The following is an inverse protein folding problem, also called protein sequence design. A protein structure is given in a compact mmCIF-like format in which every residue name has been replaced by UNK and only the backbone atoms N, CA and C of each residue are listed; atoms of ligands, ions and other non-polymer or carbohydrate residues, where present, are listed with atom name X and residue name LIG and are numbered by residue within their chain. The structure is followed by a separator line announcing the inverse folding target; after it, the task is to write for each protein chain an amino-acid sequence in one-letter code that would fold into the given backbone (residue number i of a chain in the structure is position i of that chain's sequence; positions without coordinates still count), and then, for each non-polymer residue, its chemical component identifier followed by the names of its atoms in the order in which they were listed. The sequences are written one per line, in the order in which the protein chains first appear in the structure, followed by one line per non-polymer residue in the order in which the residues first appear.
data_IF_458775300235
#
_entry.id   IF_458775300235
#
_cell.length_a   1.000
_cell.length_b   1.000
_cell.length_c   1.000
_cell.angle_alpha   90.00
_cell.angle_beta   90.00
_cell.angle_gamma   90.00
#
_symmetry.space_group_name_H-M   'P 1'
#
loop_
_entity.id
_entity.type
_entity.pdbx_description
1 polymer ?
#
# COMPACT_ATOMS: atom_id res chain seq x y z
N UNK A 1 -13.84 21.28 63.27
CA UNK A 1 -14.08 21.35 61.98
C UNK A 1 -13.04 21.48 60.96
N UNK A 2 -12.04 22.43 61.02
CA UNK A 2 -11.03 22.68 60.27
C UNK A 2 -9.92 21.97 60.04
N UNK A 3 -9.96 20.86 60.25
CA UNK A 3 -9.21 19.73 60.39
C UNK A 3 -9.32 19.07 59.16
N UNK A 4 -10.63 18.87 58.87
CA UNK A 4 -11.30 17.86 57.82
C UNK A 4 -11.65 18.49 56.24
N UNK A 5 -11.36 19.31 56.29
CA UNK A 5 -11.46 20.49 55.38
C UNK A 5 -9.41 20.11 54.69
N UNK A 6 -9.04 20.60 55.58
CA UNK A 6 -7.44 19.72 54.31
C UNK A 6 -7.18 18.86 53.84
N UNK A 7 -7.70 17.85 54.55
CA UNK A 7 -7.35 16.57 54.07
C UNK A 7 -8.19 15.88 53.05
N UNK A 8 -9.54 16.68 52.50
CA UNK A 8 -10.39 16.48 51.45
C UNK A 8 -10.00 17.19 50.04
N UNK A 9 -8.85 18.00 50.92
CA UNK A 9 -8.20 19.35 49.35
C UNK A 9 -6.84 18.00 49.00
N UNK A 10 -6.26 17.53 50.12
CA UNK A 10 -5.05 17.12 49.07
C UNK A 10 -5.71 15.60 48.53
N UNK A 11 -6.88 14.90 48.88
CA UNK A 11 -6.91 13.80 48.25
C UNK A 11 -7.62 14.24 46.92
N UNK A 12 -8.20 15.56 46.31
CA UNK A 12 -9.01 16.24 45.21
C UNK A 12 -7.45 16.37 44.38
N UNK A 13 -6.39 16.94 44.91
CA UNK A 13 -5.22 17.29 43.81
C UNK A 13 -4.66 16.00 43.95
N UNK A 14 -4.26 15.04 44.14
CA UNK A 14 -3.53 13.91 44.53
C UNK A 14 -4.19 13.42 42.88
N UNK A 15 -5.80 12.98 42.78
CA UNK A 15 -6.58 12.50 42.02
C UNK A 15 -6.67 13.31 40.38
N UNK A 16 -6.11 15.14 40.48
CA UNK A 16 -5.94 15.94 39.09
C UNK A 16 -4.70 15.36 38.32
N UNK A 17 -3.66 14.93 39.32
CA UNK A 17 -2.33 15.19 38.73
C UNK A 17 -2.41 13.26 37.48
N UNK A 18 -3.11 12.77 37.65
CA UNK A 18 -3.19 11.53 36.93
C UNK A 18 -4.13 11.27 35.83
N UNK A 19 -4.86 12.39 35.45
CA UNK A 19 -5.68 13.00 34.33
C UNK A 19 -4.84 13.58 33.00
N UNK A 20 -3.17 13.48 33.28
CA UNK A 20 -2.49 13.83 32.22
C UNK A 20 -1.81 13.73 31.47
N UNK A 21 -1.14 12.22 31.46
CA UNK A 21 -0.13 11.95 30.80
C UNK A 21 -1.21 10.53 29.75
N UNK A 22 -2.19 11.13 29.36
CA UNK A 22 -2.63 10.86 27.68
C UNK A 22 -3.05 11.99 26.95
N UNK A 23 -2.16 11.86 25.62
CA UNK A 23 -2.23 12.99 24.91
C UNK A 23 -3.83 12.90 24.45
N UNK A 24 -4.59 13.93 23.82
CA UNK A 24 -5.51 13.77 23.52
C UNK A 24 -6.08 13.09 22.24
N UNK A 25 -6.96 12.31 21.80
CA UNK A 25 -6.89 11.62 20.82
C UNK A 25 -7.06 12.63 19.77
N UNK A 26 -7.57 13.60 19.70
CA UNK A 26 -7.48 14.38 18.35
C UNK A 26 -5.86 14.82 18.08
N UNK A 27 -4.99 14.47 18.90
CA UNK A 27 -3.71 15.14 18.87
C UNK A 27 -2.88 13.92 18.11
N UNK A 28 -3.05 12.61 18.64
CA UNK A 28 -2.64 11.67 18.24
C UNK A 28 -2.89 11.24 16.76
N UNK A 29 -4.26 11.70 16.17
CA UNK A 29 -4.85 11.23 14.78
C UNK A 29 -3.92 12.57 14.08
N UNK A 30 -3.70 13.77 14.79
CA UNK A 30 -3.33 14.67 13.55
C UNK A 30 -2.00 14.59 13.80
N UNK A 31 -1.32 14.01 14.84
CA UNK A 31 0.33 13.73 14.35
C UNK A 31 0.45 12.55 13.31
N UNK A 32 -0.54 12.27 12.72
CA UNK A 32 -0.15 10.95 12.23
C UNK A 32 -0.87 11.27 10.37
N UNK A 33 -1.31 12.30 10.60
CA UNK A 33 -1.35 12.91 9.21
C UNK A 33 -0.91 13.98 8.63
N UNK A 34 0.03 14.67 9.18
CA UNK A 34 0.71 15.35 9.13
C UNK A 34 1.71 15.54 7.96
N UNK A 35 2.63 14.62 7.80
CA UNK A 35 2.97 14.46 6.35
C UNK A 35 2.21 14.68 5.17
N UNK A 36 1.08 14.28 4.92
CA UNK A 36 0.10 14.97 3.70
C UNK A 36 0.04 16.57 4.38
N UNK A 37 -0.66 16.82 4.98
CA UNK A 37 -1.03 18.24 5.72
C UNK A 37 0.41 19.24 5.40
N UNK A 38 1.37 18.66 6.33
CA UNK A 38 2.37 19.84 5.89
C UNK A 38 2.71 20.40 4.57
N UNK A 39 2.24 19.30 3.37
CA UNK A 39 2.61 19.82 2.05
C UNK A 39 1.73 21.44 1.49
N UNK A 40 0.21 21.37 2.59
CA UNK A 40 -0.53 22.37 2.10
C UNK A 40 -0.44 23.58 3.05
N UNK A 41 0.46 23.43 4.27
CA UNK A 41 0.16 24.36 5.58
C UNK A 41 0.85 25.99 4.89
N UNK A 42 1.98 26.12 4.00
CA UNK A 42 2.29 27.52 3.55
C UNK A 42 1.58 27.48 2.29
N UNK A 43 0.86 26.94 1.83
CA UNK A 43 -0.06 27.46 0.49
C UNK A 43 -1.44 28.27 0.68
N UNK A 44 -1.42 29.52 -0.17
CA UNK A 44 -2.61 30.23 0.00
C UNK A 44 -3.46 29.50 -0.31
N UNK A 45 -4.97 30.47 0.29
CA UNK A 45 -6.41 29.88 0.01
C UNK A 45 -6.61 29.48 -0.87
N UNK A 46 -6.41 30.19 -2.05
CA UNK A 46 -6.73 29.35 -3.57
C UNK A 46 -6.26 28.53 -3.86
N UNK A 47 -5.15 28.06 -3.01
CA UNK A 47 -4.11 27.07 -3.59
C UNK A 47 -4.73 25.62 -2.66
N UNK A 48 -4.84 25.86 -1.36
CA UNK A 48 -5.88 25.36 -0.58
C UNK A 48 -7.33 24.33 -1.06
N UNK A 49 -7.97 24.64 -2.03
CA UNK A 49 -9.34 24.34 -2.82
C UNK A 49 -9.49 22.65 -2.76
N UNK A 50 -7.66 22.60 -3.22
CA UNK A 50 -7.62 21.23 -3.12
C UNK A 50 -7.84 20.13 -1.90
N UNK A 51 -7.61 20.89 -0.82
CA UNK A 51 -7.51 19.76 0.20
C UNK A 51 -8.79 19.55 0.94
N UNK A 52 -8.69 18.30 1.23
CA UNK A 52 -10.16 17.73 1.92
C UNK A 52 -9.33 16.90 3.47
N UNK A 53 -10.31 17.84 4.40
CA UNK A 53 -9.90 17.54 5.84
C UNK A 53 -11.06 16.32 6.54
N UNK A 54 -11.25 15.41 6.93
CA UNK A 54 -11.98 14.89 7.72
C UNK A 54 -11.59 14.71 9.17
N UNK A 55 -12.37 15.67 10.20
CA UNK A 55 -11.91 15.59 11.46
C UNK A 55 -13.21 14.51 11.89
N UNK A 56 -13.51 13.58 12.00
CA UNK A 56 -14.19 12.62 12.69
C UNK A 56 -13.40 11.83 13.79
N UNK A 57 -12.55 12.47 14.54
CA UNK A 57 -12.08 12.22 16.14
C UNK A 57 -12.98 11.54 17.15
N UNK A 58 -14.58 11.93 17.07
CA UNK A 58 -15.13 11.32 18.22
C UNK A 58 -15.67 10.04 17.47
N UNK A 59 -15.23 9.55 16.31
CA UNK A 59 -15.53 7.63 15.99
C UNK A 59 -13.98 7.86 15.94
N UNK A 60 -12.90 8.15 16.49
CA UNK A 60 -11.30 7.99 16.10
C UNK A 60 -10.75 7.90 14.69
N UNK A 61 -11.07 8.90 13.82
CA UNK A 61 -10.55 9.25 12.54
C UNK A 61 -10.34 10.06 11.90
N UNK A 62 -9.70 9.92 11.49
CA UNK A 62 -8.83 11.24 10.83
C UNK A 62 -8.71 10.79 9.25
N UNK A 63 -8.70 12.06 8.17
CA UNK A 63 -7.93 12.08 6.63
C UNK A 63 -7.92 13.27 6.69
N UNK A 64 -6.62 13.52 5.30
CA UNK A 64 -6.16 14.57 4.73
C UNK A 64 -5.71 14.04 3.91
N UNK A 65 -6.55 14.50 2.59
CA UNK A 65 -6.30 14.10 0.98
C UNK A 65 -6.27 15.96 0.22
N UNK A 66 -5.31 15.65 -1.05
CA UNK A 66 -5.67 16.47 -1.62
C UNK A 66 -4.54 16.88 -2.68
N UNK A 67 -4.43 17.38 -3.69
CA UNK A 67 -3.77 17.56 -4.85
C UNK A 67 -2.84 19.00 -4.37
N UNK A 68 -1.75 19.00 -5.18
CA UNK A 68 -0.70 19.87 -4.62
C UNK A 68 -0.82 20.64 -6.69
N UNK A 69 -0.81 21.82 -6.29
CA UNK A 69 -1.28 22.98 -7.55
C UNK A 69 -0.24 23.28 -8.76
N UNK A 70 0.85 22.76 -7.91
CA UNK A 70 1.83 22.96 -9.54
C UNK A 70 2.40 21.94 -9.94
N UNK A 71 2.33 20.65 -9.71
CA UNK A 71 2.69 19.14 -9.89
C UNK A 71 1.54 18.17 -10.41
N UNK A 72 0.19 18.80 -9.34
CA UNK A 72 -0.53 17.52 -9.72
C UNK A 72 -0.62 16.25 -8.81
N UNK A 73 0.46 16.53 -7.95
CA UNK A 73 0.71 15.60 -6.63
C UNK A 73 -0.76 15.42 -5.99
N UNK A 74 -1.18 14.18 -5.82
CA UNK A 74 -2.27 14.06 -5.00
C UNK A 74 -1.60 13.43 -3.64
N UNK A 75 -1.34 13.59 -2.45
CA UNK A 75 -1.37 13.15 -1.53
C UNK A 75 -2.61 12.63 -0.70
N UNK A 76 -2.69 11.36 -0.10
CA UNK A 76 -3.56 11.09 1.39
C UNK A 76 -3.09 10.50 2.73
N UNK A 77 -3.32 10.68 3.49
CA UNK A 77 -3.43 10.45 4.87
C UNK A 77 -4.17 10.16 5.47
N UNK A 78 -4.68 9.08 6.10
CA UNK A 78 -5.52 8.85 7.00
C UNK A 78 -5.50 7.99 8.47
N UNK A 79 -5.78 8.37 9.46
CA UNK A 79 -5.38 7.46 10.74
C UNK A 79 -6.60 6.79 11.81
N UNK A 80 -6.71 5.86 12.35
CA UNK A 80 -7.80 5.60 12.79
C UNK A 80 -7.30 5.22 14.21
N UNK A 81 -8.29 5.37 15.17
CA UNK A 81 -7.70 4.67 16.38
C UNK A 81 -8.52 3.89 17.02
N UNK A 82 -8.27 2.18 17.29
CA UNK A 82 -8.34 1.25 17.66
C UNK A 82 -7.71 1.17 19.63
N UNK A 83 -9.33 0.97 20.27
CA UNK A 83 -9.55 1.40 21.39
C UNK A 83 -9.35 -0.13 22.33
N UNK A 84 -9.19 -0.34 23.13
CA UNK A 84 -8.73 -1.50 24.42
C UNK A 84 -9.20 -1.44 25.36
N UNK A 85 -9.79 -2.41 26.06
CA UNK A 85 -10.40 -2.06 27.50
C UNK A 85 -9.83 -1.08 28.49
N UNK A 86 -9.04 -0.64 28.33
CA UNK A 86 -8.38 -0.06 29.40
C UNK A 86 -8.09 1.88 29.00
N UNK A 87 -8.71 1.69 28.11
CA UNK A 87 -9.02 2.72 26.75
C UNK A 87 -7.60 3.51 26.41
N UNK A 88 -6.45 3.11 25.99
CA UNK A 88 -5.33 3.49 25.20
C UNK A 88 -5.69 2.69 23.64
N UNK A 89 -4.94 3.71 22.72
CA UNK A 89 -5.25 3.87 21.76
C UNK A 89 -4.41 3.21 20.82
N UNK A 90 -4.69 1.86 19.81
CA UNK A 90 -3.21 1.28 18.61
C UNK A 90 -3.73 2.15 17.57
N UNK A 91 -2.77 3.27 17.15
CA UNK A 91 -3.51 4.03 15.57
C UNK A 91 -2.82 3.38 14.70
N UNK A 92 -3.59 3.20 13.80
CA UNK A 92 -3.12 2.60 12.50
C UNK A 92 -3.88 3.74 11.49
N UNK A 93 -2.43 4.01 10.45
CA UNK A 93 -2.31 4.89 9.71
C UNK A 93 -2.03 4.50 8.11
N UNK A 94 -2.38 4.81 7.37
CA UNK A 94 -1.80 4.71 5.93
C UNK A 94 -1.57 5.94 4.74
N UNK A 95 -0.47 5.99 4.26
CA UNK A 95 -0.40 7.31 3.48
C UNK A 95 -0.36 6.68 2.00
N UNK A 96 -0.17 7.30 1.30
CA UNK A 96 -0.44 7.39 -0.47
C UNK A 96 -0.01 8.82 -0.98
N UNK A 97 1.34 8.91 -1.77
CA UNK A 97 1.72 10.41 -2.07
C UNK A 97 1.85 9.48 -3.49
N UNK A 98 1.33 10.29 -4.41
CA UNK A 98 1.13 9.85 -6.20
C UNK A 98 2.60 9.75 -6.94
N UNK A 99 3.59 11.14 -6.69
CA UNK A 99 4.28 11.43 -7.59
C UNK A 99 5.59 10.81 -7.18
N UNK A 100 5.84 10.40 -6.19
CA UNK A 100 7.27 9.54 -5.63
C UNK A 100 6.76 8.25 -5.34
N UNK A 101 5.79 7.76 -5.97
CA UNK A 101 5.38 6.50 -5.65
C UNK A 101 5.18 6.01 -4.24
N UNK A 102 4.35 6.19 -3.04
CA UNK A 102 4.65 6.15 -2.20
C UNK A 102 3.54 5.92 -1.79
N UNK A 103 3.26 4.27 -0.84
CA UNK A 103 2.01 4.01 -0.43
C UNK A 103 2.60 2.97 1.01
N UNK A 104 2.12 3.76 2.23
CA UNK A 104 2.77 3.02 3.50
C UNK A 104 1.82 2.56 4.33
N UNK A 105 1.91 1.42 5.23
CA UNK A 105 0.88 1.47 6.19
C UNK A 105 1.96 1.34 7.67
N UNK A 106 1.18 1.88 8.68
CA UNK A 106 2.38 1.66 9.72
C UNK A 106 1.33 1.99 11.05
N UNK A 107 1.97 1.78 12.42
CA UNK A 107 1.05 1.72 13.77
C UNK A 107 1.82 2.49 14.04
N UNK A 108 1.43 2.77 15.07
CA UNK A 108 1.85 3.52 17.08
C UNK A 108 2.38 2.49 17.35
N UNK A 109 2.02 1.27 17.22
CA UNK A 109 3.18 -0.25 17.46
C UNK A 109 3.51 -1.26 16.26
N UNK A 110 4.29 -2.03 16.82
CA UNK A 110 4.76 -3.02 15.61
C UNK A 110 3.74 -3.33 14.73
N UNK A 111 3.70 -3.37 13.31
CA UNK A 111 2.14 -4.50 13.11
C UNK A 111 2.12 -5.78 12.99
N UNK A 112 3.41 -6.09 13.43
CA UNK A 112 3.15 -7.87 13.73
C UNK A 112 2.84 -8.44 15.17
N UNK A 113 2.62 -7.18 15.73
CA UNK A 113 2.06 -7.40 17.16
C UNK A 113 0.61 -7.39 17.37
N UNK A 114 -0.09 -6.48 16.35
CA UNK A 114 -1.54 -6.02 16.38
C UNK A 114 -2.26 -6.86 15.39
N UNK A 115 -2.08 -7.23 14.19
CA UNK A 115 -2.14 -8.49 12.79
C UNK A 115 -2.06 -9.29 13.43
N UNK A 116 -3.33 -10.65 12.91
CA UNK A 116 -3.20 -11.74 13.49
C UNK A 116 -2.14 -12.65 13.25
N UNK A 117 -1.42 -13.97 14.03
CA UNK A 117 -0.56 -14.50 14.16
C UNK A 117 0.00 -14.79 12.67
N UNK A 118 1.11 -15.22 12.53
CA UNK A 118 1.48 -14.77 10.84
C UNK A 118 0.29 -14.38 9.75
N UNK A 119 0.08 -13.34 10.25
CA UNK A 119 -0.67 -12.17 9.16
C UNK A 119 0.69 -11.77 8.22
N UNK A 120 0.05 -12.22 6.45
CA UNK A 120 1.49 -12.08 5.64
C UNK A 120 0.29 -12.66 4.56
N UNK A 121 1.48 -13.12 3.32
CA UNK A 121 0.52 -13.35 1.85
C UNK A 121 0.60 -14.85 2.37
N UNK A 122 0.64 -15.42 3.06
CA UNK A 122 0.03 -16.95 3.65
C UNK A 122 -1.34 -17.18 4.11
N UNK A 123 -1.61 -15.76 4.65
CA UNK A 123 -3.26 -15.27 4.57
C UNK A 123 -3.82 -15.47 3.32
N UNK A 124 -3.27 -14.70 2.22
CA UNK A 124 -3.57 -14.74 0.67
C UNK A 124 -3.99 -15.93 0.25
N UNK A 125 -3.11 -16.86 0.42
CA UNK A 125 -2.69 -17.43 -0.64
C UNK A 125 -2.22 -19.18 0.16
N UNK A 126 -2.62 -20.24 0.02
CA UNK A 126 -1.76 -21.62 0.16
C UNK A 126 -0.42 -21.92 0.04
N UNK A 127 -0.11 -21.53 -1.63
CA UNK A 127 0.87 -21.99 -2.12
C UNK A 127 2.56 -21.32 -1.52
N UNK A 128 3.71 -22.32 -1.81
CA UNK A 128 4.61 -22.00 -1.61
C UNK A 128 5.27 -21.33 -2.54
N UNK A 129 5.06 -21.49 -3.69
CA UNK A 129 5.68 -20.86 -4.65
C UNK A 129 6.32 -19.41 -4.69
N UNK A 130 5.11 -18.15 -3.77
CA UNK A 130 5.89 -17.26 -3.85
C UNK A 130 7.07 -16.87 -3.07
N UNK A 131 7.72 -17.87 -2.63
CA UNK A 131 9.15 -17.79 -1.78
C UNK A 131 10.06 -17.59 -3.02
N UNK A 132 10.16 -17.39 -4.00
CA UNK A 132 10.91 -17.50 -5.08
C UNK A 132 10.97 -15.74 -5.80
N UNK A 133 10.17 -14.97 -5.59
CA UNK A 133 10.02 -13.98 -6.11
C UNK A 133 11.77 -13.22 -5.67
N UNK A 134 12.53 -12.77 -6.08
CA UNK A 134 14.23 -12.00 -6.15
C UNK A 134 13.24 -10.69 -5.09
N UNK A 135 12.41 -9.94 -5.63
CA UNK A 135 12.12 -8.74 -5.08
C UNK A 135 10.54 -8.82 -4.73
N UNK A 136 9.88 -7.85 -3.72
CA UNK A 136 8.71 -7.92 -3.13
C UNK A 136 7.86 -7.69 -4.36
N UNK A 137 6.40 -8.13 -5.08
CA UNK A 137 5.75 -7.51 -5.80
C UNK A 137 4.39 -7.51 -5.44
N UNK A 138 4.44 -7.34 -3.87
CA UNK A 138 2.97 -6.91 -3.36
C UNK A 138 2.97 -6.11 -2.81
N UNK A 139 2.47 -5.51 -2.34
CA UNK A 139 1.71 -4.53 -1.29
C UNK A 139 0.65 -4.62 -0.58
N UNK A 140 0.45 -4.40 1.13
CA UNK A 140 -1.09 -4.47 1.12
C UNK A 140 -1.47 -3.51 1.99
N UNK A 141 -2.55 -3.03 1.25
CA UNK A 141 -3.28 -1.63 1.08
C UNK A 141 -4.84 -2.05 2.17
N UNK A 142 -4.66 -1.05 3.59
CA UNK A 142 -5.42 -1.41 4.51
C UNK A 142 -6.32 -0.32 4.36
N UNK A 143 -7.58 -0.31 3.73
CA UNK A 143 -9.10 0.08 3.88
C UNK A 143 -9.42 0.01 5.32
N UNK A 144 -8.80 1.54 5.58
CA UNK A 144 -9.30 2.20 7.25
C UNK A 144 -10.63 2.59 7.15
N UNK A 145 -11.97 2.11 8.42
CA UNK A 145 -13.27 2.56 8.26
C UNK A 145 -13.37 3.97 8.96
N UNK A 146 -13.87 4.99 8.71
CA UNK A 146 -14.59 5.62 9.11
C UNK A 146 -15.17 5.78 10.70
N UNK A 147 -15.88 4.65 10.57
CA UNK A 147 -16.89 4.66 11.43
C UNK A 147 -16.86 2.71 11.70
N UNK A 148 -16.65 2.54 12.69
CA UNK A 148 -16.59 0.80 13.11
C UNK A 148 -15.13 0.46 13.04
N UNK A 149 -14.62 -0.75 12.90
CA UNK A 149 -13.43 -1.25 13.46
C UNK A 149 -12.65 -2.23 12.00
N UNK A 150 -13.65 -2.26 11.17
CA UNK A 150 -13.57 -3.48 10.18
C UNK A 150 -13.00 -2.95 9.47
N UNK A 151 -11.37 -3.62 9.37
CA UNK A 151 -10.32 -3.17 8.83
C UNK A 151 -10.15 -3.92 7.43
N UNK A 152 -10.32 -3.54 5.79
CA UNK A 152 -10.47 -4.37 4.74
C UNK A 152 -8.84 -4.14 4.25
N UNK A 153 -8.45 -5.16 4.05
CA UNK A 153 -6.83 -5.50 3.65
C UNK A 153 -6.59 -6.25 1.97
N UNK A 154 -6.17 -5.18 1.38
CA UNK A 154 -6.54 -5.99 0.03
C UNK A 154 -4.39 -6.49 -0.78
N UNK A 155 -4.82 -6.82 -1.17
CA UNK A 155 -3.33 -7.70 -1.90
C UNK A 155 -3.74 -6.34 -3.51
N UNK A 156 -2.00 -5.86 -3.43
CA UNK A 156 -2.44 -4.69 -4.53
C UNK A 156 -0.79 -4.90 -4.79
N UNK A 157 -0.66 -5.36 -6.45
CA UNK A 157 0.82 -5.34 -7.31
C UNK A 157 1.74 -3.99 -6.96
N UNK A 158 2.78 -3.82 -6.45
CA UNK A 158 3.45 -2.89 -6.94
C UNK A 158 4.18 -2.40 -8.12
N UNK A 159 3.96 -1.45 -8.59
CA UNK A 159 4.35 -0.96 -10.09
C UNK A 159 5.46 -1.84 -10.77
N UNK A 160 4.88 -1.98 -11.94
CA UNK A 160 6.57 -2.99 -12.45
C UNK A 160 7.08 -2.06 -12.81
N UNK A 161 8.37 -2.12 -12.45
CA UNK A 161 9.31 -1.47 -12.79
C UNK A 161 10.14 -0.60 -11.58
N UNK A 162 9.16 -0.19 -10.84
CA UNK A 162 9.52 0.09 -9.47
C UNK A 162 10.93 -0.45 -8.41
N UNK A 163 10.57 -1.72 -9.14
CA UNK A 163 12.27 -2.78 -8.73
C UNK A 163 12.36 -2.50 -7.14
N UNK A 164 11.81 -2.32 -6.13
CA UNK A 164 11.44 -2.19 -4.29
C UNK A 164 12.63 -3.35 -4.28
N UNK A 165 13.52 -3.14 -3.29
CA UNK A 165 14.53 -3.79 -2.82
C UNK A 165 13.46 -4.32 -1.43
N UNK A 166 13.63 -5.78 -0.91
CA UNK A 166 13.25 -6.49 0.06
C UNK A 166 13.70 -8.10 0.85
N UNK A 167 12.97 -8.33 1.91
CA UNK A 167 12.92 -9.87 1.80
C UNK A 167 11.40 -10.30 2.26
N UNK A 168 11.36 -11.05 1.06
CA UNK A 168 10.26 -11.34 0.74
C UNK A 168 9.29 -11.10 -0.01
N UNK A 169 7.99 -11.53 -0.47
CA UNK A 169 7.14 -11.12 -1.66
C UNK A 169 6.24 -10.20 -1.52
N UNK A 170 6.52 -9.38 -0.66
CA UNK A 170 5.04 -8.54 0.21
C UNK A 170 6.36 -8.01 0.73
N UNK A 171 5.66 -5.84 0.76
CA UNK A 171 5.52 -4.98 2.34
C UNK A 171 4.47 -4.23 2.36
N UNK A 172 4.79 -3.82 3.52
CA UNK A 172 3.34 -2.49 4.04
C UNK A 172 3.65 -0.94 4.17
N UNK A 173 5.09 -1.03 3.28
CA UNK A 173 5.03 0.17 2.82
C UNK A 173 6.26 0.07 1.71
N UNK A 174 6.19 0.64 0.43
CA UNK A 174 7.00 1.55 -0.88
C UNK A 174 6.97 2.60 -0.75
N UNK A 175 8.01 3.16 -1.35
CA UNK A 175 8.47 4.20 -2.19
C UNK A 175 9.66 3.96 -2.87
N UNK A 176 9.53 5.12 -4.32
CA UNK A 176 10.82 4.85 -5.24
C UNK A 176 11.66 4.85 -4.22
N UNK A 177 12.12 5.76 -4.23
CA UNK A 177 13.56 6.11 -3.39
C UNK A 177 14.07 4.50 -2.37
N UNK A 178 13.04 3.90 -2.38
CA UNK A 178 13.84 2.68 -1.81
C UNK A 178 13.76 1.45 -2.65
N UNK A 179 13.38 1.56 -4.03
CA UNK A 179 13.79 0.69 -5.01
C UNK A 179 15.13 0.92 -6.20
N UNK A 180 14.94 0.93 -6.82
CA UNK A 180 15.95 1.28 -8.20
C UNK A 180 14.95 1.42 -9.42
N UNK A 181 14.24 2.53 -9.79
CA UNK A 181 13.32 2.51 -10.47
C UNK A 181 13.52 2.09 -11.78
N UNK A 182 12.97 1.77 -12.87
CA UNK A 182 13.19 1.41 -14.62
C UNK A 182 12.12 1.39 -15.02
N UNK A 183 11.91 2.62 -16.14
CA UNK A 183 10.65 2.40 -16.86
C UNK A 183 10.80 1.03 -17.86
N UNK A 184 9.58 0.70 -17.79
CA UNK A 184 9.50 -0.50 -18.80
C UNK A 184 7.88 -0.65 -19.39
N UNK A 185 7.39 0.46 -19.70
CA UNK A 185 6.36 1.01 -20.21
C UNK A 185 5.93 0.14 -21.59
N UNK A 186 6.58 -0.10 -22.27
CA UNK A 186 7.28 -0.65 -23.96
C UNK A 186 6.73 -1.99 -23.65
N UNK A 187 6.72 -2.81 -22.34
CA UNK A 187 6.28 -3.70 -22.27
C UNK A 187 4.53 -3.73 -22.43
N UNK A 188 4.15 -2.94 -21.98
CA UNK A 188 2.65 -2.92 -22.09
C UNK A 188 2.00 -2.47 -23.56
N UNK A 189 2.73 -1.57 -24.21
CA UNK A 189 2.63 -1.19 -25.40
C UNK A 189 3.16 -2.74 -26.27
N UNK A 190 3.86 -3.37 -26.31
CA UNK A 190 4.00 -4.30 -27.28
C UNK A 190 3.20 -5.54 -26.94
N UNK A 191 2.50 -5.64 -25.54
CA UNK A 191 1.26 -6.66 -25.03
C UNK A 191 0.10 -6.20 -25.74
N UNK A 192 0.10 -4.28 -25.74
CA UNK A 192 -1.77 -4.31 -26.47
C UNK A 192 -1.50 -4.42 -27.89
N UNK A 193 -0.10 -4.49 -28.44
CA UNK A 193 -0.19 -4.63 -29.94
C UNK A 193 -0.09 -5.67 -30.47
N UNK A 194 0.82 -7.00 -29.97
CA UNK A 194 1.22 -7.86 -30.59
C UNK A 194 -0.25 -8.66 -30.48
N UNK A 195 -0.65 -9.80 -31.87
CA UNK A 195 -1.37 -10.09 -32.53
C UNK A 195 -1.59 -11.60 -31.82
N UNK A 196 -0.18 -12.04 -31.90
CA UNK A 196 -0.10 -13.32 -31.12
C UNK A 196 -0.14 -13.40 -29.61
N UNK A 197 -1.52 -13.73 -28.29
CA UNK A 197 -0.69 -13.98 -27.60
C UNK A 197 0.60 -14.69 -27.13
N UNK A 198 1.49 -15.79 -27.67
CA UNK A 198 2.21 -16.85 -27.51
C UNK A 198 3.33 -16.00 -27.97
N UNK A 199 4.10 -14.89 -28.29
CA UNK A 199 4.88 -13.99 -28.39
C UNK A 199 5.79 -13.57 -27.37
N UNK A 200 4.39 -13.60 -26.13
CA UNK A 200 5.24 -13.13 -24.75
C UNK A 200 6.09 -14.31 -24.71
N UNK A 201 5.78 -16.02 -24.70
CA UNK A 201 6.02 -16.70 -24.33
C UNK A 201 7.83 -16.77 -25.37
N UNK A 202 7.18 -16.85 -26.51
CA UNK A 202 8.36 -16.98 -27.18
C UNK A 202 9.66 -15.77 -27.00
N UNK A 203 9.08 -14.67 -26.64
CA UNK A 203 10.16 -13.66 -25.99
C UNK A 203 11.15 -14.36 -24.49
N UNK A 204 9.95 -14.57 -23.99
CA UNK A 204 10.76 -15.46 -22.61
C UNK A 204 11.44 -16.32 -22.67
N UNK A 205 11.41 -17.40 -24.02
CA UNK A 205 12.20 -18.86 -24.05
C UNK A 205 13.60 -18.35 -24.93
N UNK A 206 13.61 -17.38 -25.28
CA UNK A 206 14.41 -16.62 -26.55
C UNK A 206 14.02 -17.29 -28.13
N UNK A 207 12.94 -17.65 -28.48
CA UNK A 207 12.60 -18.42 -29.28
C UNK A 207 12.09 -17.53 -30.70
N UNK A 208 12.93 -16.41 -30.72
CA UNK A 208 12.94 -15.38 -31.78
C UNK A 208 11.90 -15.91 -33.16
N UNK A 209 12.28 -16.76 -34.07
CA UNK A 209 12.34 -17.45 -35.26
C UNK A 209 11.31 -18.22 -35.04
N UNK A 210 10.07 -18.35 -34.33
CA UNK A 210 9.05 -18.43 -34.07
C UNK A 210 7.98 -17.48 -33.56
N UNK A 211 8.36 -15.99 -33.79
CA UNK A 211 7.59 -14.95 -33.71
C UNK A 211 7.12 -14.32 -35.39
N UNK A 212 5.53 -14.53 -35.31
CA UNK A 212 5.14 -14.11 -36.51
C UNK A 212 5.96 -12.88 -37.13
N UNK A 213 5.96 -11.87 -38.40
CA UNK A 213 6.71 -11.16 -38.65
C UNK A 213 6.41 -9.67 -38.20
N UNK A 214 4.77 -9.78 -38.51
CA UNK A 214 3.65 -8.50 -37.71
C UNK A 214 4.70 -8.32 -36.50
N UNK A 215 4.58 -9.76 -35.48
CA UNK A 215 5.07 -9.18 -34.12
C UNK A 215 6.30 -9.04 -33.78
N UNK A 216 6.76 -9.28 -34.38
CA UNK A 216 8.40 -9.21 -34.55
C UNK A 216 8.67 -7.40 -34.76
N UNK A 217 7.92 -7.18 -36.35
CA UNK A 217 8.02 -5.75 -36.19
C UNK A 217 7.52 -5.06 -34.92
N UNK A 218 6.69 -4.87 -34.39
CA UNK A 218 6.10 -4.17 -32.72
C UNK A 218 7.12 -4.16 -32.56
N UNK A 219 7.62 -5.32 -31.78
CA UNK A 219 8.68 -5.68 -30.79
C UNK A 219 9.66 -4.23 -31.30
N UNK A 220 10.33 -4.43 -32.24
CA UNK A 220 11.55 -3.94 -32.94
C UNK A 220 11.24 -2.61 -32.52
N UNK A 221 10.28 -1.67 -32.67
CA UNK A 221 9.54 -0.27 -32.94
C UNK A 221 9.20 0.11 -31.31
N UNK A 222 9.19 -0.92 -30.56
CA UNK A 222 8.90 -0.84 -29.42
C UNK A 222 10.25 -0.24 -28.29
N UNK A 223 11.06 -1.93 -28.26
CA UNK A 223 12.03 -1.96 -27.70
C UNK A 223 13.16 -1.13 -27.63
N UNK A 224 13.27 0.41 -28.27
CA UNK A 224 13.92 1.33 -28.47
C UNK A 224 13.32 2.76 -27.73
N UNK A 225 12.60 2.70 -27.36
CA UNK A 225 11.72 3.67 -26.67
C UNK A 225 12.05 4.24 -24.96
N UNK A 226 12.60 2.79 -24.51
CA UNK A 226 12.79 3.01 -23.22
C UNK A 226 14.30 2.44 -22.52
N UNK A 227 14.21 2.09 -21.88
CA UNK A 227 15.64 1.51 -20.62
C UNK A 227 15.64 0.31 -21.21
N UNK A 228 15.08 -0.68 -22.15
CA UNK A 228 15.46 -1.64 -22.33
C UNK A 228 16.52 -2.14 -23.54
N UNK A 229 17.33 -2.07 -22.95
CA UNK A 229 18.33 -2.50 -24.19
C UNK A 229 18.31 -3.17 -25.62
N UNK A 230 17.65 -4.52 -25.32
CA UNK A 230 17.72 -5.69 -26.31
C UNK A 230 16.86 -6.20 -26.40
N UNK A 231 16.26 -7.20 -27.17
CA UNK A 231 15.43 -8.61 -27.01
C UNK A 231 15.64 -9.74 -26.21
N UNK A 232 17.18 -9.83 -25.80
CA UNK A 232 17.15 -10.42 -24.90
C UNK A 232 16.89 -9.82 -23.13
N UNK A 233 17.12 -8.63 -23.09
CA UNK A 233 16.79 -8.29 -21.81
C UNK A 233 15.31 -7.79 -21.93
N UNK A 234 14.60 -7.19 -22.94
CA UNK A 234 13.01 -7.56 -22.65
C UNK A 234 12.80 -9.12 -22.18
N UNK A 235 13.32 -10.05 -23.03
CA UNK A 235 12.75 -11.34 -21.92
C UNK A 235 13.04 -11.62 -21.11
N UNK A 236 14.10 -11.40 -20.17
CA UNK A 236 14.55 -10.90 -18.91
C UNK A 236 13.29 -10.49 -17.92
N UNK A 237 13.08 -9.56 -18.35
CA UNK A 237 11.84 -8.44 -17.59
C UNK A 237 11.06 -9.08 -17.83
N UNK A 238 10.07 -9.72 -19.00
CA UNK A 238 8.92 -10.52 -18.98
C UNK A 238 9.19 -12.10 -18.10
N UNK A 239 10.01 -12.77 -18.42
CA UNK A 239 9.94 -13.65 -16.88
C UNK A 239 10.30 -13.49 -15.95
N UNK A 240 10.69 -12.44 -15.43
CA UNK A 240 10.41 -11.65 -13.59
C UNK A 240 8.82 -11.45 -13.46
N UNK A 241 8.40 -10.76 -14.88
CA UNK A 241 6.75 -10.16 -14.65
C UNK A 241 6.17 -11.59 -14.53
N UNK A 242 6.29 -12.64 -15.23
CA UNK A 242 5.95 -13.97 -15.19
C UNK A 242 6.09 -14.67 -13.77
N UNK A 243 6.84 -14.46 -13.32
CA UNK A 243 6.97 -15.27 -12.12
C UNK A 243 6.44 -14.32 -11.08
N UNK A 244 6.08 -13.47 -11.48
CA UNK A 244 5.07 -12.15 -10.26
C UNK A 244 3.58 -12.70 -10.54
N UNK A 245 3.59 -12.45 -12.08
CA UNK A 245 1.84 -13.19 -12.59
C UNK A 245 1.22 -14.79 -12.28
N UNK A 246 2.99 -15.56 -12.03
CA UNK A 246 2.90 -16.65 -11.99
C UNK A 246 2.62 -16.71 -9.55
N UNK A 247 2.73 -16.13 -9.03
CA UNK A 247 2.59 -16.17 -7.85
C UNK A 247 0.71 -15.32 -7.64
N UNK A 248 0.63 -14.23 -8.66
CA UNK A 248 -0.33 -13.25 -8.58
C UNK A 248 -1.81 -14.82 -8.38
N UNK A 249 -1.54 -15.97 -9.58
CA UNK A 249 -2.33 -17.01 -9.78
C UNK A 249 -2.51 -17.71 -8.65
N UNK A 250 -1.86 -17.48 -7.65
CA UNK A 250 -1.69 -18.52 -6.20
C UNK A 250 -2.20 -17.84 -5.39
N UNK A 251 -2.77 -16.35 -5.47
CA UNK A 251 -3.74 -15.93 -4.28
C UNK A 251 -5.12 -16.40 -4.54
N UNK A 252 -5.65 -16.75 -3.40
CA UNK A 252 -7.03 -17.42 -2.94
C UNK A 252 -8.44 -16.57 -2.37
N UNK A 253 -7.32 -15.45 -1.83
CA UNK A 253 -8.29 -14.23 -1.75
C UNK A 253 -7.58 -12.68 -1.75
N UNK A 254 -8.68 -11.88 -2.50
CA UNK A 254 -8.34 -10.58 -3.11
C UNK A 254 -8.12 -9.85 -2.02
N UNK A 255 -8.69 -10.19 -0.47
CA UNK A 255 -9.02 -9.03 0.52
C UNK A 255 -9.32 -9.85 1.88
N UNK A 256 -8.65 -9.64 2.80
CA UNK A 256 -9.08 -9.73 4.03
C UNK A 256 -10.04 -9.06 4.85
N UNK A 257 -10.79 -9.17 5.72
CA UNK A 257 -11.43 -8.14 6.51
C UNK A 257 -10.62 -8.60 8.20
N UNK A 258 -10.06 -7.45 8.35
CA UNK A 258 -10.09 -8.00 10.15
C UNK A 258 -10.85 -6.63 10.72
N UNK A 259 -11.07 -7.92 12.05
CA UNK A 259 -11.91 -6.88 13.15
C UNK A 259 -11.26 -6.64 14.23
N UNK A 260 -10.94 -5.34 14.59
CA UNK A 260 -10.28 -5.40 16.43
C UNK A 260 -10.98 -6.21 17.70
N UNK A 261 -10.16 -7.19 18.22
CA UNK A 261 -10.57 -7.24 19.08
C UNK A 261 -10.00 -6.42 20.69
N UNK A 262 -10.82 -6.26 20.85
CA UNK A 262 -10.73 -4.87 22.27
C UNK A 262 -10.16 -6.04 23.34
N UNK A 263 -10.46 -6.75 23.26
CA UNK A 263 -9.81 -7.64 24.99
C UNK A 263 -8.71 -7.67 24.78
N UNK A 264 -7.45 -8.74 23.61
CA UNK A 264 -6.51 -8.65 23.26
C UNK A 264 -5.50 -7.65 22.74
N UNK A 265 -6.56 -6.35 22.32
CA UNK A 265 -6.06 -5.22 21.30
C UNK A 265 -4.86 -5.68 20.13
N UNK A 266 -5.84 -6.49 19.04
CA UNK A 266 -5.42 -7.50 18.41
C UNK A 266 -6.18 -7.40 17.31
N UNK A 267 -5.90 -7.58 15.66
CA UNK A 267 -6.63 -7.69 14.98
C UNK A 267 -6.93 -9.12 14.94
N UNK A 268 -8.11 -9.50 14.18
CA UNK A 268 -8.67 -10.72 14.00
C UNK A 268 -9.49 -11.12 12.49
N UNK A 269 -9.01 -11.89 11.77
CA UNK A 269 -9.43 -12.40 10.93
C UNK A 269 -10.82 -12.76 10.78
N UNK A 270 -11.78 -11.68 10.65
CA UNK A 270 -13.45 -11.76 10.44
C UNK A 270 -13.87 -12.43 8.88
N UNK A 271 -12.91 -12.17 7.70
CA UNK A 271 -13.69 -12.65 6.81
C UNK A 271 -12.90 -12.81 5.33
N UNK A 272 -12.61 -14.00 4.75
CA UNK A 272 -11.67 -13.70 3.81
C UNK A 272 -12.70 -13.58 2.38
N UNK A 273 -12.17 -12.86 1.40
CA UNK A 273 -12.54 -12.58 0.15
C UNK A 273 -12.67 -13.62 -0.72
N UNK A 274 -13.11 -13.46 -2.07
CA UNK A 274 -13.19 -14.05 -3.29
C UNK A 274 -11.75 -14.38 -3.84
N UNK A 275 -11.78 -14.88 -4.41
CA UNK A 275 -10.50 -15.44 -5.48
C UNK A 275 -10.37 -13.77 -6.15
N UNK A 276 -9.58 -13.70 -6.71
CA UNK A 276 -9.10 -12.73 -7.89
C UNK A 276 -9.47 -13.39 -9.13
N UNK A 277 -10.15 -12.29 -10.07
CA UNK A 277 -10.42 -13.15 -11.10
C UNK A 277 -9.17 -13.41 -12.16
N UNK A 278 -9.28 -14.69 -12.68
CA UNK A 278 -8.52 -15.31 -13.55
C UNK A 278 -8.51 -14.19 -14.84
N UNK A 279 -7.05 -13.98 -15.78
CA UNK A 279 -6.34 -13.38 -16.25
C UNK A 279 -4.99 -13.93 -16.78
N UNK A 280 -5.20 -14.10 -18.35
CA UNK A 280 -4.21 -14.46 -18.96
C UNK A 280 -2.75 -13.34 -18.68
N UNK A 281 -1.84 -14.03 -19.23
CA UNK A 281 -0.82 -13.02 -18.97
C UNK A 281 -0.64 -11.86 -19.82
N UNK A 282 -0.93 -11.62 -20.94
CA UNK A 282 -1.31 -10.69 -21.48
C UNK A 282 -2.15 -9.61 -20.49
N UNK A 283 -3.20 -9.78 -20.61
CA UNK A 283 -4.35 -8.67 -19.49
C UNK A 283 -3.75 -8.80 -18.76
N UNK A 284 -2.89 -9.37 -17.76
CA UNK A 284 -1.98 -9.17 -16.56
C UNK A 284 -1.09 -7.74 -16.53
N UNK A 285 -0.46 -8.10 -17.64
CA UNK A 285 0.66 -6.63 -17.97
C UNK A 285 -0.24 -5.80 -18.20
N UNK A 286 -1.10 -5.93 -19.33
CA UNK A 286 -2.04 -4.92 -19.80
C UNK A 286 -2.61 -4.10 -18.37
N UNK A 287 -3.33 -4.87 -17.69
CA UNK A 287 -4.17 -4.27 -16.55
C UNK A 287 -3.17 -3.49 -15.46
N UNK A 288 -2.16 -4.08 -15.40
CA UNK A 288 -0.81 -3.89 -14.14
C UNK A 288 -0.61 -1.78 -14.67
N UNK A 289 -0.16 -1.32 -13.28
CA UNK A 289 0.46 -0.05 -12.88
C UNK A 289 1.75 -0.38 -13.63
N UNK A 290 2.72 0.94 -13.95
CA UNK A 290 3.81 0.92 -14.14
C UNK A 290 4.47 1.80 -14.09
N UNK A 291 5.59 1.89 -13.30
CA UNK A 291 6.17 3.01 -13.17
C UNK A 291 6.75 3.84 -14.08
N UNK A 292 6.65 4.92 -13.97
CA UNK A 292 7.21 6.03 -14.80
C UNK A 292 7.90 7.58 -13.89
N UNK A 293 8.65 8.19 -14.25
CA UNK A 293 9.00 9.58 -13.79
C UNK A 293 7.75 10.24 -13.08
N UNK A 294 7.53 10.50 -12.11
CA UNK A 294 6.52 11.75 -11.76
C UNK A 294 7.06 13.22 -11.61
N UNK A 295 7.10 14.01 -11.86
CA UNK A 295 7.53 15.10 -10.86
C UNK A 295 8.60 15.45 -10.75
#
# INVERSE_FOLDING_TARGET
MKKYIFLFVFIVFTCTTYAQTKSPLSKLLWENVETCFSNFRDLDEEDKKGLEIIDDTKNGYLEVCGTYPTCGCYCSSYAAAYKDLDNNYTILQSNEVSCNWTKSTSSNKELATILPNHFGLRTFSSAQIIQQLANPAFYFNFTIPRKGTDTKVNIELIPFGLNIKGTGAWLYSYNENLGKPKSITSIQSIANSIKDDKTLDYLISGSLDSIAPIDLKIIKANSTTDNISSTKELGKTLEELKKIYTAYLTIEHAYIILSWDKENAVFIIKEKGEKPAYKSFKTFLLQGSYWAAMC
#
